data_IF_138053760978
#
_entry.id   IF_138053760978
#
_cell.length_a   1.000
_cell.length_b   1.000
_cell.length_c   1.000
_cell.angle_alpha   90.00
_cell.angle_beta   90.00
_cell.angle_gamma   90.00
#
_symmetry.space_group_name_H-M   'P 1'
#
loop_
_entity.id
_entity.type
_entity.pdbx_description
1 polymer ?
#
# COMPACT_ATOMS: atom_id res chain seq x y z
N UNK A 1 1.58 13.85 -29.18
CA UNK A 1 1.40 14.70 -27.85
C UNK A 1 -0.31 14.64 -27.03
N UNK A 2 -0.67 14.79 -28.10
CA UNK A 2 -2.81 15.24 -27.21
C UNK A 2 -3.40 14.11 -26.58
N UNK A 3 -2.52 12.79 -27.29
CA UNK A 3 -3.79 11.49 -26.34
C UNK A 3 -3.74 11.01 -25.25
N UNK A 4 -2.51 11.06 -24.62
CA UNK A 4 -1.88 10.91 -23.30
C UNK A 4 -2.44 11.56 -22.63
N UNK A 5 -1.74 13.38 -22.65
CA UNK A 5 -2.51 13.81 -22.12
C UNK A 5 -4.54 14.43 -22.11
N UNK A 6 -5.09 14.04 -23.29
CA UNK A 6 -6.25 13.78 -22.77
C UNK A 6 -6.97 12.45 -21.83
N UNK A 7 -5.70 11.42 -22.05
CA UNK A 7 -6.39 9.82 -20.97
C UNK A 7 -5.92 10.20 -19.96
N UNK A 8 -5.63 11.37 -19.40
CA UNK A 8 -4.78 11.80 -17.92
C UNK A 8 -5.64 12.80 -17.64
N UNK A 9 -5.96 13.35 -18.60
CA UNK A 9 -7.90 14.61 -17.88
C UNK A 9 -8.87 13.82 -18.39
N UNK A 10 -8.99 12.96 -18.94
CA UNK A 10 -9.94 12.29 -18.77
C UNK A 10 -10.18 10.93 -16.94
N UNK A 11 -8.89 10.88 -16.75
CA UNK A 11 -8.94 9.96 -15.52
C UNK A 11 -9.34 10.69 -14.13
N UNK A 12 -8.87 12.14 -14.38
CA UNK A 12 -9.27 13.10 -13.21
C UNK A 12 -10.75 13.60 -13.66
N UNK A 13 -11.06 13.78 -14.53
CA UNK A 13 -12.56 14.24 -15.18
C UNK A 13 -13.03 13.64 -16.48
N UNK A 14 -13.92 12.71 -15.68
CA UNK A 14 -14.48 11.32 -16.81
C UNK A 14 -15.69 12.35 -17.46
N UNK A 15 -16.12 12.41 -18.45
CA UNK A 15 -17.60 12.62 -19.30
C UNK A 15 -17.88 14.46 -19.59
N UNK A 16 -19.03 14.48 -19.27
CA UNK A 16 -19.57 15.60 -19.25
C UNK A 16 -18.71 16.67 -18.17
N UNK A 17 -18.18 16.35 -17.20
CA UNK A 17 -17.14 17.05 -16.26
C UNK A 17 -15.55 17.79 -17.28
N UNK A 18 -14.97 16.80 -17.57
CA UNK A 18 -13.92 17.09 -19.26
C UNK A 18 -14.48 18.10 -19.52
N UNK A 19 -15.67 18.16 -20.45
CA UNK A 19 -15.77 19.65 -21.32
C UNK A 19 -16.83 20.50 -21.07
N UNK A 20 -16.78 20.54 -20.02
CA UNK A 20 -17.67 21.63 -18.79
C UNK A 20 -16.57 21.86 -18.29
N UNK A 21 -15.19 21.91 -17.60
CA UNK A 21 -14.29 22.24 -16.84
C UNK A 21 -12.98 22.69 -17.80
N UNK A 22 -12.91 21.87 -18.16
CA UNK A 22 -11.63 21.83 -19.58
C UNK A 22 -11.69 22.63 -21.20
N UNK A 23 -12.66 22.47 -21.21
CA UNK A 23 -13.14 22.82 -22.39
C UNK A 23 -13.82 23.97 -22.36
N UNK A 24 -14.87 24.13 -21.48
CA UNK A 24 -15.82 25.48 -21.16
C UNK A 24 -15.34 26.30 -20.15
N UNK A 25 -14.41 25.92 -19.30
CA UNK A 25 -13.82 26.86 -18.22
C UNK A 25 -15.11 26.92 -17.07
N UNK A 26 -16.07 25.88 -17.15
CA UNK A 26 -17.24 26.94 -16.33
C UNK A 26 -17.42 25.69 -14.91
N UNK A 27 -16.79 26.42 -14.28
CA UNK A 27 -15.69 26.28 -12.43
C UNK A 27 -16.84 26.00 -11.58
N UNK A 28 -18.14 26.81 -12.12
CA UNK A 28 -19.40 27.43 -11.24
C UNK A 28 -19.72 25.64 -11.20
N UNK A 29 -19.63 24.41 -12.01
CA UNK A 29 -20.33 23.51 -12.18
C UNK A 29 -19.89 22.56 -10.37
N UNK A 30 -20.15 22.85 -9.24
CA UNK A 30 -19.69 22.23 -7.84
C UNK A 30 -20.14 20.80 -7.94
N UNK A 31 -20.68 19.91 -8.90
CA UNK A 31 -21.08 18.52 -8.60
C UNK A 31 -19.68 18.20 -9.58
N UNK A 32 -19.34 18.73 -10.53
CA UNK A 32 -17.92 18.13 -11.17
C UNK A 32 -16.52 18.45 -10.61
N UNK A 33 -16.45 19.60 -10.22
CA UNK A 33 -15.46 20.14 -9.18
C UNK A 33 -15.43 19.26 -7.97
N UNK A 34 -15.92 18.95 -7.06
CA UNK A 34 -16.12 17.76 -6.24
C UNK A 34 -15.51 16.75 -6.80
N UNK A 35 -16.28 16.03 -7.64
CA UNK A 35 -15.91 15.04 -8.71
C UNK A 35 -14.47 14.88 -8.35
N UNK A 36 -13.84 16.47 -9.42
CA UNK A 36 -12.65 15.91 -9.89
C UNK A 36 -11.60 16.47 -8.28
N UNK A 37 -11.95 16.98 -7.39
CA UNK A 37 -11.33 16.84 -5.92
C UNK A 37 -11.17 15.67 -5.53
N UNK A 38 -12.21 14.46 -5.82
CA UNK A 38 -12.43 13.46 -5.03
C UNK A 38 -11.67 12.75 -5.70
N UNK A 39 -11.67 12.63 -7.22
CA UNK A 39 -10.21 11.83 -7.67
C UNK A 39 -8.82 12.32 -7.42
N UNK A 40 -9.16 13.85 -7.25
CA UNK A 40 -7.25 13.86 -7.36
C UNK A 40 -6.95 13.99 -6.14
N UNK A 41 -7.54 13.70 -5.05
CA UNK A 41 -7.84 13.50 -3.81
C UNK A 41 -7.09 12.19 -3.45
N UNK A 42 -8.10 11.13 -3.94
CA UNK A 42 -7.66 9.76 -4.34
C UNK A 42 -6.52 9.36 -4.87
N UNK A 43 -5.75 9.77 -6.24
CA UNK A 43 -4.46 8.92 -6.00
C UNK A 43 -3.39 10.65 -6.25
N UNK A 44 -3.90 11.64 -5.19
CA UNK A 44 -2.76 11.88 -4.32
C UNK A 44 -2.23 11.23 -3.46
N UNK A 45 -3.44 10.79 -2.81
CA UNK A 45 -3.74 9.55 -1.27
C UNK A 45 -2.51 8.37 -1.69
N UNK A 46 -3.06 7.79 -3.13
CA UNK A 46 -2.40 6.32 -3.83
C UNK A 46 -0.67 6.62 -3.44
N UNK A 47 -0.27 7.98 -4.82
CA UNK A 47 0.75 8.45 -4.95
C UNK A 47 1.94 8.58 -3.33
N UNK A 48 1.12 9.08 -2.60
CA UNK A 48 1.98 9.73 -1.62
C UNK A 48 2.01 8.88 -0.56
N UNK A 49 1.02 7.34 -0.15
CA UNK A 49 1.35 6.55 0.75
C UNK A 49 2.67 5.38 0.25
N UNK A 50 2.36 5.58 -1.39
CA UNK A 50 3.94 4.95 -1.67
C UNK A 50 5.13 5.42 -1.56
N UNK A 51 4.93 6.81 -1.47
CA UNK A 51 6.36 7.50 -0.87
C UNK A 51 6.78 7.58 0.40
N UNK A 52 5.83 7.34 1.46
CA UNK A 52 6.39 7.42 2.53
C UNK A 52 7.42 6.45 3.29
N UNK A 53 7.37 5.11 2.60
CA UNK A 53 8.75 4.34 3.51
C UNK A 53 9.86 4.56 2.20
N UNK A 54 9.63 5.17 1.45
CA UNK A 54 10.88 5.18 0.22
C UNK A 54 11.96 5.89 1.16
N UNK A 55 11.84 7.15 1.56
CA UNK A 55 13.10 7.51 2.28
C UNK A 55 13.74 6.69 3.22
N UNK A 56 13.32 5.81 3.62
CA UNK A 56 13.21 4.76 4.78
C UNK A 56 14.11 3.79 3.81
N UNK A 57 13.75 3.34 2.67
CA UNK A 57 14.37 2.49 1.75
C UNK A 57 15.92 2.99 1.25
N UNK A 58 15.61 4.40 0.94
CA UNK A 58 16.98 4.82 0.62
C UNK A 58 17.72 5.06 1.46
N UNK A 59 17.17 5.27 3.05
CA UNK A 59 18.53 5.47 4.04
C UNK A 59 19.31 3.98 4.06
N UNK A 60 18.35 3.22 4.29
CA UNK A 60 18.96 1.84 4.77
C UNK A 60 20.08 1.38 3.50
N UNK A 61 19.87 1.55 2.09
CA UNK A 61 20.53 1.23 0.73
C UNK A 61 22.09 2.47 1.20
N UNK A 62 21.76 3.79 1.35
CA UNK A 62 22.72 4.32 1.48
C UNK A 62 23.79 4.37 2.39
N UNK A 63 23.16 4.04 3.84
CA UNK A 63 23.94 3.35 4.87
C UNK A 63 24.55 2.04 4.89
N UNK A 64 24.21 1.28 3.82
CA UNK A 64 24.20 -0.46 3.84
C UNK A 64 24.28 -0.82 5.42
N UNK A 65 23.31 -0.65 6.10
CA UNK A 65 22.90 -0.86 7.61
C UNK A 65 21.47 -0.86 7.89
N UNK A 66 20.96 -1.87 8.78
CA UNK A 66 19.47 -1.86 9.22
C UNK A 66 19.53 -1.50 10.54
N UNK A 67 20.56 -0.96 11.30
CA UNK A 67 21.22 -0.75 12.71
C UNK A 67 19.59 0.39 12.97
N UNK A 68 19.33 0.28 14.00
CA UNK A 68 18.61 0.98 14.56
C UNK A 68 16.98 0.50 14.46
N UNK A 69 16.78 -0.30 13.70
CA UNK A 69 15.55 -0.79 12.76
C UNK A 69 15.00 -2.36 13.88
N UNK A 70 14.55 -1.89 14.36
CA UNK A 70 13.71 -3.71 14.79
C UNK A 70 13.01 -4.49 13.74
N UNK A 71 13.41 -5.77 13.29
CA UNK A 71 13.41 -6.54 12.34
C UNK A 71 11.74 -7.31 13.03
N UNK A 72 11.48 -7.51 14.18
CA UNK A 72 10.36 -7.57 14.51
C UNK A 72 9.35 -6.71 14.93
N UNK A 73 9.69 -5.34 14.89
CA UNK A 73 8.46 -4.68 14.57
C UNK A 73 8.01 -4.28 13.05
N UNK A 74 9.01 -3.98 11.93
CA UNK A 74 8.96 -4.50 10.67
C UNK A 74 7.64 -6.14 10.21
N UNK A 75 8.26 -7.05 10.81
CA UNK A 75 7.33 -8.08 10.79
C UNK A 75 5.59 -7.83 11.09
N UNK A 76 5.32 -7.66 12.54
CA UNK A 76 4.29 -7.23 13.48
C UNK A 76 3.46 -6.47 12.09
N UNK A 77 4.14 -5.11 11.89
CA UNK A 77 3.30 -4.28 10.95
C UNK A 77 3.36 -5.00 9.79
N UNK A 78 4.40 -6.15 9.33
CA UNK A 78 4.15 -6.60 7.59
C UNK A 78 2.48 -7.58 8.32
N UNK A 79 2.38 -8.18 9.44
CA UNK A 79 1.16 -8.91 9.62
C UNK A 79 -0.10 -8.32 9.78
N UNK A 80 0.00 -7.26 10.58
CA UNK A 80 -1.29 -6.52 10.28
C UNK A 80 -1.39 -5.87 9.00
N UNK A 81 -0.65 -5.37 8.04
CA UNK A 81 -1.07 -5.02 6.69
C UNK A 81 -1.63 -5.97 5.85
N UNK A 82 -0.73 -7.27 6.40
CA UNK A 82 -1.42 -8.74 5.49
C UNK A 82 -3.12 -8.80 5.70
N UNK A 83 -2.84 -9.27 6.68
CA UNK A 83 -4.56 -9.49 7.57
C UNK A 83 -5.22 -8.32 6.85
N UNK A 84 -5.11 -7.44 6.73
CA UNK A 84 -6.13 -6.69 6.39
C UNK A 84 -6.12 -6.29 4.75
N UNK A 85 -5.18 -6.75 3.95
CA UNK A 85 -5.19 -6.83 2.55
C UNK A 85 -6.14 -8.01 2.21
N UNK A 86 -5.51 -9.17 3.14
CA UNK A 86 -6.10 -10.72 2.74
C UNK A 86 -7.92 -10.62 2.86
N UNK A 87 -8.08 -9.99 3.86
CA UNK A 87 -9.71 -10.03 4.14
C UNK A 87 -9.92 -8.90 3.33
N UNK A 88 -9.59 -7.96 2.80
CA UNK A 88 -10.10 -6.84 1.96
C UNK A 88 -9.89 -7.84 0.60
N UNK A 89 -9.20 -8.93 -0.10
CA UNK A 89 -9.66 -9.30 -0.82
C UNK A 89 -10.36 -10.80 -1.09
N UNK A 90 -10.39 -11.07 -0.07
CA UNK A 90 -11.51 -12.24 0.12
C UNK A 90 -12.81 -11.91 0.34
N UNK A 91 -12.67 -10.60 0.39
CA UNK A 91 -14.52 -9.79 0.93
C UNK A 91 -15.11 -8.79 -0.56
N UNK A 92 -13.61 -8.94 -1.37
CA UNK A 92 -14.00 -8.46 -2.75
C UNK A 92 -14.36 -7.08 -2.90
N UNK A 93 -13.62 -5.97 -1.81
CA UNK A 93 -13.45 -4.98 -2.00
C UNK A 93 -12.83 -4.05 -3.30
N UNK A 94 -13.40 -2.93 -3.92
CA UNK A 94 -12.75 -2.77 -4.73
C UNK A 94 -11.34 -2.64 -4.59
N UNK A 95 -10.56 -2.43 -5.59
CA UNK A 95 -9.14 -2.01 -5.68
C UNK A 95 -8.62 -0.87 -4.56
N UNK A 96 -9.69 0.25 -5.79
CA UNK A 96 -9.21 1.80 -4.61
C UNK A 96 -9.64 1.94 -3.40
N UNK A 97 -9.93 1.01 -2.98
CA UNK A 97 -10.30 0.73 -0.76
C UNK A 97 -9.28 0.34 -0.41
N UNK A 98 -8.37 -0.45 -0.72
CA UNK A 98 -7.48 -1.47 -0.40
C UNK A 98 -6.06 -1.48 -0.57
N UNK A 99 -5.86 -0.57 -1.71
CA UNK A 99 -4.42 -0.84 -2.95
C UNK A 99 -3.55 -0.29 -2.36
N UNK A 100 -4.08 1.19 -1.82
CA UNK A 100 -2.79 1.77 -0.97
C UNK A 100 -1.94 0.68 0.16
N UNK A 101 -2.93 -0.11 0.34
CA UNK A 101 -2.20 -0.81 1.81
C UNK A 101 -1.29 -2.04 1.55
N UNK A 102 -1.73 -2.39 0.06
CA UNK A 102 -0.97 -3.14 -0.43
C UNK A 102 0.32 -2.68 -1.18
N UNK A 103 0.35 -1.89 -1.54
CA UNK A 103 1.65 -1.09 -1.82
C UNK A 103 3.04 -0.72 -0.82
N UNK A 104 2.46 -0.40 0.49
CA UNK A 104 2.77 0.13 1.69
C UNK A 104 3.67 -1.11 2.22
N UNK A 105 2.67 -2.08 1.84
CA UNK A 105 2.67 -4.20 2.87
C UNK A 105 3.99 -4.51 1.79
N UNK A 106 3.89 -4.41 0.63
CA UNK A 106 5.10 -4.49 -0.66
C UNK A 106 6.58 -3.78 0.11
N UNK A 107 6.40 -2.48 0.02
CA UNK A 107 7.32 -1.77 0.78
C UNK A 107 8.28 -2.47 2.02
N UNK A 108 7.11 -2.27 3.03
CA UNK A 108 7.48 -3.07 4.37
C UNK A 108 8.32 -4.57 4.19
N UNK A 109 8.00 -5.39 3.65
CA UNK A 109 8.51 -6.43 2.96
C UNK A 109 9.59 -6.43 2.57
N UNK A 110 9.90 -5.13 0.93
CA UNK A 110 11.61 -4.72 1.34
C UNK A 110 11.97 -4.71 2.27
N UNK A 111 11.62 -3.41 2.67
CA UNK A 111 12.84 -3.05 4.39
C UNK A 111 13.03 -4.58 5.10
N UNK A 112 11.85 -5.01 5.85
CA UNK A 112 12.40 -6.17 6.09
C UNK A 112 13.32 -7.10 6.01
N UNK A 113 13.37 -7.47 4.55
CA UNK A 113 14.56 -7.99 3.27
C UNK A 113 15.95 -7.11 3.36
N UNK A 114 15.55 -6.01 3.23
CA UNK A 114 17.00 -5.28 3.10
C UNK A 114 17.39 -5.29 4.49
N UNK A 115 17.09 -5.15 5.59
CA UNK A 115 17.14 -5.08 7.08
C UNK A 115 18.92 -6.70 7.35
N UNK A 116 17.43 -7.42 6.94
CA UNK A 116 17.88 -9.19 7.15
C UNK A 116 19.04 -8.99 6.27
N UNK A 117 19.40 -8.47 4.85
CA UNK A 117 20.60 -8.46 4.20
C UNK A 117 21.75 -7.48 4.95
N UNK A 118 21.51 -6.75 4.94
CA UNK A 118 22.59 -5.78 5.67
C UNK A 118 22.92 -5.97 7.03
N UNK A 119 22.11 -7.24 7.78
CA UNK A 119 22.48 -8.03 9.07
C UNK A 119 23.76 -9.04 8.36
N UNK A 120 23.98 -8.98 7.64
CA UNK A 120 24.61 -10.19 6.93
C UNK A 120 23.70 -11.72 7.02
N UNK A 121 22.98 -11.91 7.41
CA UNK A 121 21.46 -12.79 7.65
C UNK A 121 20.96 -13.67 6.11
N UNK A 122 21.72 -13.47 5.47
CA UNK A 122 21.14 -13.90 3.98
C UNK A 122 20.07 -15.27 4.41
N UNK A 123 20.55 -15.83 4.75
CA UNK A 123 19.92 -17.21 4.86
C UNK A 123 18.41 -17.19 5.58
N UNK A 124 18.07 -15.92 6.58
CA UNK A 124 16.58 -15.95 6.88
C UNK A 124 16.20 -15.01 5.85
N UNK A 125 16.48 -13.96 5.51
CA UNK A 125 16.05 -13.00 4.22
C UNK A 125 15.66 -13.77 3.19
N UNK A 126 16.11 -14.75 2.61
CA UNK A 126 15.71 -15.85 1.67
C UNK A 126 14.66 -17.15 2.21
N UNK A 127 14.20 -17.06 3.61
CA UNK A 127 13.55 -18.18 4.10
C UNK A 127 12.12 -17.05 4.47
N UNK A 128 12.69 -15.94 4.80
CA UNK A 128 11.53 -14.83 4.89
C UNK A 128 11.00 -14.43 3.82
N UNK A 129 11.97 -14.16 2.49
CA UNK A 129 11.15 -14.10 1.48
C UNK A 129 10.05 -15.03 0.58
N UNK A 130 10.52 -16.25 0.79
CA UNK A 130 10.00 -17.47 0.52
C UNK A 130 8.70 -17.75 1.44
N UNK A 131 8.85 -17.91 2.40
CA UNK A 131 7.81 -17.98 3.33
C UNK A 131 6.65 -16.74 3.24
N UNK A 132 7.09 -15.67 2.72
CA UNK A 132 6.45 -14.66 2.92
C UNK A 132 4.91 -14.70 1.28
N UNK A 133 5.89 -14.80 0.43
CA UNK A 133 5.34 -15.43 -0.68
C UNK A 133 4.43 -16.56 -1.04
N UNK A 134 4.82 -17.92 -0.13
CA UNK A 134 4.04 -18.50 -0.18
C UNK A 134 2.80 -18.32 0.77
N UNK A 135 3.04 -17.92 2.29
CA UNK A 135 1.86 -16.87 2.76
C UNK A 135 0.81 -16.35 2.67
N UNK A 136 1.05 -15.31 1.07
CA UNK A 136 0.46 -14.40 0.04
C UNK A 136 -0.22 -15.64 -0.55
N UNK A 137 0.09 -16.50 -1.39
CA UNK A 137 -0.48 -17.32 -2.11
C UNK A 137 -1.59 -18.31 -1.43
N UNK A 138 -1.30 -18.81 -0.04
CA UNK A 138 -2.56 -19.49 0.52
C UNK A 138 -3.38 -18.32 0.90
N UNK A 139 -3.19 -16.96 1.58
CA UNK A 139 -4.35 -16.39 1.30
C UNK A 139 -4.75 -15.69 0.60
N UNK A 140 -4.04 -15.55 -0.57
CA UNK A 140 -5.67 -15.39 -2.36
C UNK A 140 -6.14 -16.55 -2.76
N UNK A 141 -5.44 -17.83 -2.43
CA UNK A 141 -5.73 -19.07 -2.99
C UNK A 141 -7.49 -19.32 -2.24
N UNK A 142 -8.03 -19.20 -1.32
CA UNK A 142 -9.49 -18.74 -0.64
C UNK A 142 -9.05 -20.36 -0.04
N UNK A 143 -8.06 -20.25 0.59
CA UNK A 143 -7.92 -21.64 1.74
C UNK A 143 -8.17 -21.42 3.15
N UNK A 144 -8.08 -19.82 3.37
CA UNK A 144 -8.54 -19.51 4.59
C UNK A 144 -9.73 -18.90 4.64
N UNK A 145 -10.27 -19.62 5.79
CA UNK A 145 -12.08 -18.99 6.19
C UNK A 145 -12.38 -17.59 6.76
N UNK A 146 -13.27 -17.03 6.07
CA UNK A 146 -13.15 -15.44 6.27
C UNK A 146 -13.12 -14.91 7.73
N UNK A 147 -13.79 -16.31 8.70
CA UNK A 147 -13.66 -15.94 10.32
C UNK A 147 -12.75 -15.35 10.76
N UNK A 148 -11.18 -16.27 10.25
CA UNK A 148 -9.84 -16.04 10.70
C UNK A 148 -9.44 -15.01 9.85
N UNK A 149 -9.92 -14.59 9.10
CA UNK A 149 -9.04 -13.10 8.50
C UNK A 149 -10.04 -12.10 8.90
N UNK A 150 -11.29 -11.99 9.63
CA UNK A 150 -11.73 -11.36 10.13
C UNK A 150 -11.45 -10.83 11.60
N UNK A 151 -10.86 -12.04 12.15
CA UNK A 151 -10.04 -11.62 13.83
C UNK A 151 -8.76 -11.68 13.24
N UNK A 152 -7.92 -11.62 12.34
CA UNK A 152 -6.89 -11.00 12.44
C UNK A 152 -6.45 -9.72 11.53
N UNK A 153 -7.64 -9.17 10.72
CA UNK A 153 -7.82 -7.86 10.99
C UNK A 153 -8.32 -7.03 11.71
N UNK A 154 -9.23 -7.75 12.86
CA UNK A 154 -9.42 -6.75 13.81
C UNK A 154 -8.26 -6.86 15.19
N UNK A 155 -7.32 -7.64 14.67
CA UNK A 155 -6.26 -7.60 15.77
C UNK A 155 -4.75 -6.63 15.12
N UNK A 156 -4.84 -6.35 13.71
CA UNK A 156 -3.88 -6.00 12.87
C UNK A 156 -3.38 -4.55 13.22
N UNK A 157 -4.54 -3.39 14.00
CA UNK A 157 -4.30 -2.33 14.19
C UNK A 157 -3.56 -2.52 15.68
N UNK A 158 -3.67 -2.87 16.86
CA UNK A 158 -3.35 -3.46 18.35
C UNK A 158 -2.05 -3.92 17.73
N UNK A 159 -1.53 -5.03 16.69
CA UNK A 159 0.02 -5.15 16.47
C UNK A 159 0.98 -4.52 15.73
N UNK A 160 0.22 -3.47 14.97
CA UNK A 160 0.67 -2.50 14.11
C UNK A 160 1.29 -1.28 15.17
N UNK A 161 0.60 -1.13 16.35
CA UNK A 161 1.19 0.26 17.28
C UNK A 161 1.85 -0.45 18.38
N UNK A 162 1.35 -1.88 18.39
CA UNK A 162 2.88 -2.37 19.52
C UNK A 162 4.27 -2.83 18.71
N UNK A 163 4.25 -3.00 17.42
CA UNK A 163 5.26 -2.84 16.18
C UNK A 163 5.91 -1.32 16.46
N UNK A 164 5.31 -0.25 16.41
CA UNK A 164 5.52 0.55 15.96
C UNK A 164 6.45 1.40 17.92
N UNK A 165 5.81 0.66 18.99
CA UNK A 165 6.30 1.03 19.90
C UNK A 165 7.45 0.18 20.41
N UNK A 166 7.96 -0.84 19.62
CA UNK A 166 9.19 -1.64 19.59
C UNK A 166 10.32 -0.70 18.74
N UNK A 167 9.99 0.24 18.16
CA UNK A 167 10.90 0.52 16.87
C UNK A 167 11.25 1.73 17.76
#
# INVERSE_FOLDING_TARGET
MGTVMKQILQAFFPGKCYDEIIVRHNFANVDCLKLALSKCLGYGIIVGSTLVKVPQIVKIVQTQSGEGISVTSVLMELMGMTATAAYSYAMRYPFSAWGEGLFLMLETALIAALVMRYRGQGGQMVAFTASYACLLALLMGKVVPVHVLWSAQLLSLPVIICGKLMQ
#
